data_IF_553474302118
#
_entry.id   IF_553474302118
#
_cell.length_a   1.000
_cell.length_b   1.000
_cell.length_c   1.000
_cell.angle_alpha   90.00
_cell.angle_beta   90.00
_cell.angle_gamma   90.00
#
_symmetry.space_group_name_H-M   'P 1'
#
loop_
_entity.id
_entity.type
_entity.pdbx_description
1 polymer ?
#
# COMPACT_ATOMS: atom_id res chain seq x y z
N UNK A 1 -7.47 53.40 -41.70
CA UNK A 1 -7.93 52.67 -40.34
C UNK A 1 -8.16 51.46 -40.46
N UNK A 2 -7.16 50.68 -39.55
CA UNK A 2 -7.00 48.92 -39.92
C UNK A 2 -6.66 48.04 -39.32
N UNK A 3 -5.21 48.45 -38.35
CA UNK A 3 -4.23 47.92 -37.46
C UNK A 3 -4.73 47.70 -36.19
N UNK A 4 -6.06 48.30 -35.42
CA UNK A 4 -5.61 47.71 -34.48
C UNK A 4 -6.64 47.04 -33.94
N UNK A 5 -7.89 46.51 -35.30
CA UNK A 5 -9.21 45.80 -34.71
C UNK A 5 -8.58 43.81 -34.51
N UNK A 6 -7.69 43.42 -34.83
CA UNK A 6 -7.03 42.80 -34.47
C UNK A 6 -6.23 42.46 -33.32
N UNK A 7 -5.02 43.49 -32.94
CA UNK A 7 -4.85 43.73 -31.76
C UNK A 7 -5.11 43.52 -30.29
N UNK A 8 -6.29 43.94 -30.34
CA UNK A 8 -6.97 43.85 -28.71
C UNK A 8 -7.82 42.35 -28.55
N UNK A 9 -8.10 41.58 -29.72
CA UNK A 9 -8.58 39.97 -29.36
C UNK A 9 -7.47 38.94 -29.46
N UNK A 10 -6.18 39.56 -30.15
CA UNK A 10 -4.96 39.10 -30.02
C UNK A 10 -4.42 38.93 -28.54
N UNK A 11 -4.11 39.69 -27.90
CA UNK A 11 -3.73 40.46 -26.71
C UNK A 11 -4.33 40.33 -25.69
N UNK A 12 -6.15 40.05 -25.78
CA UNK A 12 -6.59 39.18 -24.76
C UNK A 12 -6.38 37.75 -24.90
N UNK A 13 -6.33 36.91 -26.05
CA UNK A 13 -6.13 35.57 -26.09
C UNK A 13 -4.83 35.03 -25.67
N UNK A 14 -3.79 36.26 -25.75
CA UNK A 14 -2.64 35.91 -24.78
C UNK A 14 -2.29 35.82 -23.61
N UNK A 15 -3.32 36.67 -22.65
CA UNK A 15 -3.41 37.08 -21.50
C UNK A 15 -4.22 35.69 -21.16
N UNK A 16 -5.29 35.28 -21.69
CA UNK A 16 -6.09 34.39 -21.60
C UNK A 16 -4.98 32.91 -21.57
N UNK A 17 -4.59 32.53 -22.51
CA UNK A 17 -3.45 31.67 -22.39
C UNK A 17 -2.49 31.52 -21.73
N UNK A 18 -1.81 32.61 -20.41
CA UNK A 18 -1.14 32.59 -19.90
C UNK A 18 -1.65 32.32 -18.26
N UNK A 19 -3.02 32.40 -18.32
CA UNK A 19 -3.92 32.57 -16.99
C UNK A 19 -3.79 30.98 -17.09
N UNK A 20 -4.44 30.20 -18.24
CA UNK A 20 -4.63 28.67 -18.41
C UNK A 20 -3.63 28.00 -18.22
N UNK A 21 -2.32 28.48 -18.26
CA UNK A 21 -0.64 27.76 -18.74
C UNK A 21 -0.24 27.35 -17.07
N UNK A 22 -0.73 27.95 -16.39
CA UNK A 22 -0.45 28.03 -14.84
C UNK A 22 -0.59 27.15 -13.81
N UNK A 23 -0.85 25.77 -14.47
CA UNK A 23 -1.20 24.67 -13.59
C UNK A 23 0.44 24.06 -13.10
N UNK A 24 0.81 24.56 -11.87
CA UNK A 24 2.25 24.42 -11.24
C UNK A 24 2.06 23.22 -10.81
N UNK A 25 1.62 21.69 -11.32
CA UNK A 25 1.02 20.52 -10.73
C UNK A 25 2.01 19.47 -10.62
N UNK A 26 3.25 20.21 -9.87
CA UNK A 26 4.42 18.97 -9.34
C UNK A 26 3.99 17.64 -8.35
N UNK A 27 4.66 16.58 -8.64
CA UNK A 27 4.30 15.27 -7.43
C UNK A 27 5.06 16.01 -6.80
N UNK A 28 3.72 16.30 -5.02
CA UNK A 28 4.31 16.25 -4.28
C UNK A 28 5.64 16.02 -3.42
N UNK A 29 6.56 16.43 -2.66
CA UNK A 29 7.70 16.03 -2.31
C UNK A 29 7.53 16.34 -0.90
N UNK A 30 8.75 15.97 -0.11
CA UNK A 30 8.80 15.91 1.55
C UNK A 30 9.65 16.94 1.54
N UNK A 31 10.67 17.89 -0.05
CA UNK A 31 11.08 18.90 0.34
C UNK A 31 10.07 19.84 0.50
N UNK A 32 9.17 20.29 0.26
CA UNK A 32 8.25 21.27 0.03
C UNK A 32 7.61 21.79 1.91
N UNK A 33 7.97 20.58 2.67
CA UNK A 33 7.50 20.77 4.09
C UNK A 33 6.46 19.94 4.11
N UNK A 34 6.19 20.03 5.19
CA UNK A 34 4.97 19.27 5.89
C UNK A 34 3.63 19.91 5.08
N UNK A 35 2.96 18.61 4.94
CA UNK A 35 1.86 18.64 3.96
C UNK A 35 0.27 19.13 4.92
N UNK A 36 -0.39 19.91 3.99
CA UNK A 36 -1.54 20.25 4.93
C UNK A 36 -2.30 18.56 5.44
N UNK A 37 -2.75 18.64 6.73
CA UNK A 37 -2.97 17.33 6.85
C UNK A 37 -4.63 17.20 6.07
N UNK A 38 -4.80 15.87 5.68
CA UNK A 38 -6.01 15.01 4.98
C UNK A 38 -6.50 14.29 5.78
N UNK A 39 -7.72 14.09 6.16
CA UNK A 39 -8.27 12.79 6.41
C UNK A 39 -8.98 12.01 5.65
N UNK A 40 -9.13 11.29 5.24
CA UNK A 40 -9.94 10.10 4.35
C UNK A 40 -10.99 10.29 5.35
N UNK A 41 -12.40 10.37 4.75
CA UNK A 41 -13.29 9.58 5.04
C UNK A 41 -13.34 8.53 5.22
N UNK A 42 -14.43 8.26 6.09
CA UNK A 42 -14.57 6.99 5.81
C UNK A 42 -15.91 6.08 5.09
N UNK A 43 -15.47 5.33 4.65
CA UNK A 43 -15.91 4.58 3.64
C UNK A 43 -17.23 3.90 4.63
N UNK A 44 -18.75 4.99 4.39
CA UNK A 44 -20.07 4.11 5.15
C UNK A 44 -20.24 3.19 4.25
N UNK A 45 -20.44 2.43 3.00
CA UNK A 45 -21.17 0.85 2.17
C UNK A 45 -20.06 0.13 2.65
N UNK A 46 -18.62 0.42 2.75
CA UNK A 46 -17.12 -0.79 2.87
C UNK A 46 -16.43 -0.91 4.53
N UNK A 47 -17.19 -0.41 5.31
CA UNK A 47 -16.51 -0.54 6.32
C UNK A 47 -17.46 -1.96 6.98
N UNK A 48 -16.81 -3.30 6.89
CA UNK A 48 -17.17 -4.48 7.39
C UNK A 48 -16.86 -4.66 8.86
N UNK A 49 -16.63 -3.52 9.53
CA UNK A 49 -16.59 -3.62 10.79
C UNK A 49 -15.18 -4.68 11.52
N UNK A 50 -16.13 -5.87 11.47
CA UNK A 50 -14.71 -7.21 12.04
C UNK A 50 -14.42 -8.03 11.13
N UNK A 51 -12.85 -7.92 11.19
CA UNK A 51 -12.05 -8.72 10.19
C UNK A 51 -12.28 -10.27 10.83
N UNK A 52 -12.60 -11.42 9.97
CA UNK A 52 -13.02 -12.62 10.60
C UNK A 52 -11.91 -13.56 10.27
N UNK A 53 -10.93 -13.93 11.18
CA UNK A 53 -9.66 -14.91 11.07
C UNK A 53 -10.14 -15.86 10.22
N UNK A 54 -8.71 -16.73 9.30
CA UNK A 54 -8.83 -17.84 8.43
C UNK A 54 -9.05 -18.69 9.17
N UNK A 55 -10.12 -19.75 8.82
CA UNK A 55 -9.92 -20.72 9.90
C UNK A 55 -8.96 -21.74 9.69
N UNK A 56 -8.77 -22.78 10.37
CA UNK A 56 -7.17 -23.62 10.20
C UNK A 56 -7.64 -24.96 9.20
N UNK A 57 -9.02 -24.77 8.60
CA UNK A 57 -9.25 -25.62 7.48
C UNK A 57 -8.81 -25.17 5.59
N UNK A 58 -8.61 -23.35 6.09
CA UNK A 58 -8.11 -22.62 4.61
C UNK A 58 -6.99 -23.50 4.31
N UNK A 59 -6.43 -23.76 3.14
CA UNK A 59 -5.40 -24.75 2.37
C UNK A 59 -3.77 -23.83 2.80
N UNK A 60 -4.00 -22.25 2.44
CA UNK A 60 -3.37 -21.79 3.03
C UNK A 60 -3.05 -22.06 4.69
N UNK A 61 -3.16 -22.17 5.61
CA UNK A 61 -2.73 -22.45 6.51
C UNK A 61 -2.66 -23.45 7.03
N UNK A 62 -2.83 -24.83 6.19
CA UNK A 62 -2.85 -26.42 6.21
C UNK A 62 -1.19 -26.52 5.87
N UNK A 63 -0.61 -27.17 6.60
CA UNK A 63 1.01 -28.20 6.01
C UNK A 63 0.29 -28.66 4.79
N UNK A 64 1.46 -28.65 4.28
CA UNK A 64 1.43 -28.82 2.52
C UNK A 64 2.86 -29.89 2.58
N UNK A 65 3.61 -29.77 3.12
CA UNK A 65 5.04 -30.90 3.09
C UNK A 65 4.86 -31.99 3.67
N UNK A 66 6.03 -32.94 3.76
CA UNK A 66 6.02 -34.42 4.24
C UNK A 66 6.98 -34.55 5.08
N UNK A 67 6.92 -35.38 5.93
CA UNK A 67 8.00 -35.65 6.83
C UNK A 67 8.45 -34.24 7.58
N UNK A 68 10.26 -34.11 7.28
CA UNK A 68 10.75 -33.06 7.74
C UNK A 68 11.11 -31.96 6.49
N UNK A 69 10.40 -32.54 5.50
CA UNK A 69 10.48 -31.07 4.60
C UNK A 69 10.04 -30.09 5.49
N UNK A 70 11.46 -28.90 4.68
CA UNK A 70 11.19 -27.80 5.51
C UNK A 70 9.93 -26.66 5.20
N UNK A 71 8.96 -26.35 5.99
CA UNK A 71 8.01 -25.22 5.59
C UNK A 71 8.02 -24.04 6.61
N UNK A 72 7.04 -22.79 6.19
CA UNK A 72 7.21 -21.46 6.60
C UNK A 72 8.83 -20.81 6.49
N UNK A 73 9.25 -20.82 5.32
CA UNK A 73 10.59 -20.22 5.16
C UNK A 73 10.41 -18.35 4.98
N UNK A 74 10.85 -18.34 6.11
CA UNK A 74 11.18 -16.64 5.85
C UNK A 74 12.46 -16.32 5.64
N UNK A 75 12.88 -14.94 4.75
CA UNK A 75 13.94 -14.45 4.08
C UNK A 75 13.93 -12.89 5.07
N UNK A 76 15.00 -12.49 5.60
CA UNK A 76 15.14 -11.28 6.11
C UNK A 76 16.36 -10.89 5.52
N UNK A 77 16.60 -9.77 5.49
CA UNK A 77 17.75 -8.73 5.57
C UNK A 77 18.89 -9.00 6.74
N UNK A 78 19.78 -9.01 6.33
CA UNK A 78 21.05 -8.81 7.45
C UNK A 78 21.21 -7.28 7.57
N UNK A 79 22.98 -7.35 8.49
CA UNK A 79 23.25 -5.56 8.75
C UNK A 79 23.70 -5.48 7.37
N UNK A 80 23.74 -5.77 6.30
CA UNK A 80 24.56 -5.68 5.13
C UNK A 80 23.86 -5.88 3.82
N UNK A 81 23.53 -5.34 2.95
CA UNK A 81 23.35 -5.37 1.47
C UNK A 81 23.11 -6.61 0.95
N UNK A 82 24.24 -7.30 1.40
CA UNK A 82 25.18 -8.68 0.59
C UNK A 82 24.78 -9.89 1.56
N UNK A 83 24.17 -9.79 2.26
CA UNK A 83 23.96 -10.76 3.35
C UNK A 83 22.29 -10.66 3.64
N UNK A 84 22.04 -12.10 3.67
CA UNK A 84 20.60 -12.37 4.45
C UNK A 84 20.32 -13.11 5.10
N UNK A 85 19.01 -13.41 6.42
CA UNK A 85 19.06 -14.63 6.95
C UNK A 85 17.91 -15.46 6.27
N UNK A 86 17.98 -16.63 6.52
CA UNK A 86 17.48 -17.32 5.69
C UNK A 86 16.51 -19.02 6.81
N UNK A 87 15.47 -18.64 7.39
CA UNK A 87 14.90 -19.60 8.24
C UNK A 87 13.79 -20.44 8.08
N UNK A 88 13.33 -21.56 8.32
CA UNK A 88 12.50 -22.42 8.41
C UNK A 88 12.05 -23.06 9.16
N UNK A 89 10.59 -23.74 9.68
CA UNK A 89 10.46 -24.65 10.18
C UNK A 89 10.63 -27.01 9.71
N UNK A 90 10.83 -27.15 10.36
CA UNK A 90 10.51 -28.69 10.36
C UNK A 90 9.26 -29.68 11.11
N UNK A 91 9.33 -30.48 10.88
CA UNK A 91 7.95 -31.18 11.44
C UNK A 91 6.55 -30.46 11.90
N UNK A 92 5.79 -31.50 12.41
CA UNK A 92 4.12 -30.54 12.84
C UNK A 92 4.65 -30.44 14.44
N UNK A 93 4.22 -29.19 14.91
CA UNK A 93 3.96 -29.17 15.54
C UNK A 93 3.16 -29.65 16.75
N UNK A 94 3.33 -30.49 17.97
CA UNK A 94 2.78 -31.25 18.57
C UNK A 94 1.46 -30.03 19.33
N UNK A 95 0.23 -29.65 18.90
CA UNK A 95 -0.66 -29.12 19.69
C UNK A 95 -1.44 -30.03 19.69
N UNK A 96 -1.20 -30.93 20.71
CA UNK A 96 -2.20 -31.96 21.52
C UNK A 96 -3.30 -31.18 22.14
N UNK A 97 -4.42 -31.29 22.17
CA UNK A 97 -5.50 -30.77 22.65
C UNK A 97 -5.43 -30.82 24.63
N UNK A 98 -5.17 -29.61 24.67
CA UNK A 98 -4.77 -29.59 26.14
C UNK A 98 -6.11 -28.52 26.98
N UNK A 99 -7.25 -29.00 26.46
CA UNK A 99 -8.47 -28.25 26.79
C UNK A 99 -9.31 -29.44 26.98
N UNK A 100 -9.67 -30.68 26.92
CA UNK A 100 -10.68 -31.53 26.80
C UNK A 100 -10.45 -32.52 27.92
N UNK A 101 -9.56 -32.29 29.32
CA UNK A 101 -9.88 -33.24 29.77
C UNK A 101 -10.06 -32.60 31.36
N UNK A 102 -10.82 -31.55 31.67
CA UNK A 102 -11.03 -31.00 32.64
C UNK A 102 -12.60 -30.48 32.70
N UNK A 103 -13.51 -31.91 31.90
CA UNK A 103 -14.86 -31.41 32.59
C UNK A 103 -15.25 -32.91 32.90
#
# INVERSE_FOLDING_TARGET
MGKWRWALPLAVAIVASVVVGGGTGGIPTMLDGPFVLVTSPLDGAGFHGRAVDLPDSDPRVRRRVRCFEPEQISISLFATPDSVWISWVTGSLFLSNFVDHFR
#
